data_IF_491358571559
#
_entry.id   IF_491358571559
#
_cell.length_a   1.000
_cell.length_b   1.000
_cell.length_c   1.000
_cell.angle_alpha   90.00
_cell.angle_beta   90.00
_cell.angle_gamma   90.00
#
_symmetry.space_group_name_H-M   'P 1'
#
loop_
_entity.id
_entity.type
_entity.pdbx_description
1 polymer ?
#
# COMPACT_ATOMS: atom_id res chain seq x y z
N UNK A 1 -0.80 16.98 -18.40
CA UNK A 1 0.40 15.95 -18.45
C UNK A 1 0.75 14.97 -19.20
N UNK A 2 2.22 15.06 -19.79
CA UNK A 2 3.06 13.84 -20.21
C UNK A 2 3.19 12.51 -19.24
N UNK A 3 2.66 11.54 -19.53
CA UNK A 3 2.99 10.70 -18.62
C UNK A 3 4.03 9.84 -17.94
N UNK A 4 4.29 9.74 -16.94
CA UNK A 4 5.13 9.16 -16.54
C UNK A 4 5.69 7.69 -16.15
N UNK A 5 6.40 7.16 -17.02
CA UNK A 5 6.80 5.88 -16.81
C UNK A 5 7.53 5.20 -15.56
N UNK A 6 8.28 5.68 -15.08
CA UNK A 6 8.88 5.65 -13.26
C UNK A 6 7.61 5.40 -12.84
N UNK A 7 7.12 6.44 -12.58
CA UNK A 7 5.60 6.29 -11.55
C UNK A 7 5.05 5.30 -11.38
N UNK A 8 4.99 4.69 -12.97
CA UNK A 8 4.09 3.56 -13.81
C UNK A 8 4.88 2.28 -12.74
N UNK A 9 6.29 2.29 -13.19
CA UNK A 9 6.93 1.10 -12.72
C UNK A 9 7.27 1.29 -11.10
N UNK A 10 7.14 2.38 -10.53
CA UNK A 10 6.82 2.40 -8.88
C UNK A 10 5.38 1.47 -8.51
N UNK A 11 4.72 2.14 -9.20
CA UNK A 11 2.84 1.40 -8.83
C UNK A 11 3.38 -0.21 -9.08
N UNK A 12 3.83 -0.52 -10.05
CA UNK A 12 3.92 -2.03 -10.43
C UNK A 12 5.11 -2.89 -9.04
N UNK A 13 6.01 -2.16 -8.88
CA UNK A 13 6.94 -2.71 -8.15
C UNK A 13 5.94 -2.35 -6.20
N UNK A 14 5.48 -1.42 -6.17
CA UNK A 14 4.41 -1.37 -4.94
C UNK A 14 3.42 -2.58 -4.84
N UNK A 15 2.61 -2.67 -5.65
CA UNK A 15 1.99 -3.93 -5.97
C UNK A 15 2.33 -5.14 -6.04
N UNK A 16 3.47 -5.37 -6.37
CA UNK A 16 4.29 -6.74 -6.20
C UNK A 16 4.64 -6.39 -4.65
N UNK A 17 5.11 -5.52 -4.06
CA UNK A 17 5.68 -5.71 -2.43
C UNK A 17 4.52 -5.89 -1.42
N UNK A 18 3.17 -5.48 -1.86
CA UNK A 18 1.69 -5.75 -1.50
C UNK A 18 1.28 -7.52 -1.54
N UNK A 19 1.83 -8.00 -2.74
CA UNK A 19 1.78 -9.42 -2.59
C UNK A 19 2.34 -10.16 -1.65
N UNK A 20 3.60 -9.68 -1.98
CA UNK A 20 4.59 -10.31 -0.74
C UNK A 20 4.37 -10.53 0.48
N UNK A 21 3.30 -8.89 1.03
CA UNK A 21 3.23 -9.24 2.83
C UNK A 21 2.10 -10.44 2.99
N UNK A 22 1.62 -10.45 1.56
CA UNK A 22 0.21 -11.66 2.13
C UNK A 22 0.60 -12.84 2.09
N UNK A 23 1.27 -13.50 1.16
CA UNK A 23 2.10 -14.55 1.05
C UNK A 23 3.03 -14.99 2.25
N UNK A 24 4.26 -14.33 1.90
CA UNK A 24 4.65 -14.03 3.29
C UNK A 24 4.40 -14.10 4.72
N UNK A 25 5.11 -14.49 5.97
CA UNK A 25 4.95 -14.15 6.96
C UNK A 25 5.56 -13.92 8.34
N UNK A 26 5.23 -13.42 9.10
CA UNK A 26 6.57 -13.63 10.58
C UNK A 26 6.66 -14.28 10.79
N UNK A 27 6.24 -15.85 10.82
CA UNK A 27 5.65 -17.10 11.45
C UNK A 27 6.84 -18.52 10.71
N UNK A 28 7.56 -17.89 9.61
CA UNK A 28 8.18 -18.74 8.52
C UNK A 28 9.50 -19.04 8.77
N UNK A 29 9.90 -18.50 10.30
CA UNK A 29 11.62 -18.26 10.04
C UNK A 29 12.47 -17.79 9.08
N UNK A 30 13.50 -17.07 9.47
CA UNK A 30 14.30 -16.41 9.12
C UNK A 30 14.39 -15.72 7.86
N UNK A 31 14.49 -16.44 6.53
CA UNK A 31 14.34 -16.02 5.39
C UNK A 31 12.99 -15.85 5.14
N UNK A 32 12.01 -16.55 5.30
CA UNK A 32 10.62 -16.29 5.32
C UNK A 32 9.99 -15.15 5.76
N UNK A 33 10.46 -14.48 6.99
CA UNK A 33 10.61 -13.49 7.66
C UNK A 33 11.26 -11.93 6.78
N UNK A 34 12.19 -11.92 6.23
CA UNK A 34 13.06 -11.09 5.61
C UNK A 34 12.64 -10.92 4.33
N UNK A 35 12.22 -11.91 3.60
CA UNK A 35 10.92 -11.95 2.31
C UNK A 35 9.39 -11.36 2.67
N UNK A 36 8.93 -11.29 3.59
CA UNK A 36 7.71 -10.28 3.67
C UNK A 36 8.07 -8.89 4.44
N UNK A 37 9.36 -8.81 4.73
CA UNK A 37 9.52 -7.37 5.16
C UNK A 37 10.19 -6.63 3.60
N UNK A 38 10.56 -7.18 2.64
CA UNK A 38 11.34 -6.74 2.04
C UNK A 38 9.90 -6.07 0.96
N UNK A 39 8.52 -7.12 1.56
CA UNK A 39 7.11 -6.05 1.03
C UNK A 39 6.84 -4.71 1.45
N UNK A 40 7.54 -4.38 2.84
CA UNK A 40 7.36 -2.88 3.34
C UNK A 40 6.86 -1.99 3.06
N UNK A 41 7.90 -1.59 1.62
CA UNK A 41 7.78 -0.22 0.88
C UNK A 41 5.97 0.03 0.20
N UNK A 42 5.15 -1.16 -0.46
CA UNK A 42 4.18 -1.35 -1.53
C UNK A 42 3.41 -0.28 -0.40
N UNK A 43 2.50 -0.12 0.47
CA UNK A 43 1.75 0.95 1.07
C UNK A 43 2.48 2.04 1.02
N UNK A 44 2.91 2.27 1.32
CA UNK A 44 3.61 3.77 1.45
C UNK A 44 3.65 4.51 0.02
N UNK A 45 4.48 3.98 -0.69
CA UNK A 45 4.94 4.09 -1.97
C UNK A 45 3.27 4.21 -2.53
N UNK A 46 2.18 3.79 -2.05
CA UNK A 46 1.10 4.69 -2.95
C UNK A 46 0.41 5.51 -2.37
N UNK A 47 0.80 5.87 -1.01
CA UNK A 47 0.72 7.32 -0.47
C UNK A 47 1.37 8.46 -1.54
N UNK A 48 2.97 7.71 -1.95
CA UNK A 48 3.53 9.08 -2.37
C UNK A 48 3.36 9.13 -3.79
N UNK A 49 2.71 7.85 -4.81
CA UNK A 49 1.95 8.05 -5.72
C UNK A 49 0.91 8.98 -6.00
N UNK A 50 -0.16 8.88 -4.69
CA UNK A 50 -0.88 9.71 -4.77
C UNK A 50 -0.58 11.03 -4.27
N UNK A 51 -0.24 11.38 -3.67
CA UNK A 51 0.42 12.93 -3.53
C UNK A 51 0.95 13.38 -4.31
N UNK A 52 2.23 12.93 -5.20
CA UNK A 52 2.54 12.93 -6.20
C UNK A 52 1.75 14.04 -7.22
N UNK A 53 0.87 12.89 -7.84
CA UNK A 53 -0.38 13.23 -8.63
C UNK A 53 -1.70 14.61 -7.81
N UNK A 54 -1.77 14.22 -6.75
CA UNK A 54 -2.73 14.92 -6.44
C UNK A 54 -2.32 16.16 -6.16
N UNK A 55 -1.27 16.49 -5.47
CA UNK A 55 -0.61 17.94 -5.10
C UNK A 55 -0.12 18.68 -6.11
N UNK A 56 0.04 18.05 -7.06
CA UNK A 56 0.60 18.80 -8.44
C UNK A 56 -0.57 19.82 -9.30
N UNK A 57 -2.10 19.64 -8.95
CA UNK A 57 -2.51 20.65 -9.38
C UNK A 57 -3.41 21.44 -8.04
N UNK A 58 -4.04 22.42 -8.21
CA UNK A 58 -4.97 22.68 -7.11
C UNK A 58 -6.47 21.79 -7.70
N UNK A 59 -7.30 21.18 -6.93
CA UNK A 59 -8.39 20.34 -7.06
C UNK A 59 -9.79 21.20 -6.51
N UNK A 60 -10.62 21.34 -6.80
CA UNK A 60 -11.92 21.53 -6.19
C UNK A 60 -12.41 20.77 -5.71
N UNK A 61 -13.52 20.70 -4.41
CA UNK A 61 -13.82 19.78 -3.30
C UNK A 61 -14.89 19.29 -4.20
N UNK A 62 -15.33 19.40 -5.25
CA UNK A 62 -16.34 18.18 -6.02
C UNK A 62 -15.52 17.39 -6.42
N UNK A 63 -14.75 18.04 -7.61
CA UNK A 63 -13.81 17.01 -7.90
C UNK A 63 -12.82 16.03 -6.98
N UNK A 64 -12.80 16.03 -6.00
CA UNK A 64 -12.17 15.32 -4.55
C UNK A 64 -13.16 14.60 -4.24
N UNK A 65 -14.65 14.84 -3.68
CA UNK A 65 -15.40 14.49 -2.75
C UNK A 65 -16.25 13.71 -4.27
N UNK A 66 -16.55 13.81 -5.69
CA UNK A 66 -16.59 12.46 -6.35
C UNK A 66 -15.88 11.28 -6.59
N UNK A 67 -14.07 11.54 -6.37
CA UNK A 67 -12.97 10.38 -6.28
C UNK A 67 -13.39 9.47 -4.66
N UNK A 68 -13.74 10.16 -3.91
CA UNK A 68 -14.03 9.55 -2.48
C UNK A 68 -15.29 8.97 -2.29
N UNK A 69 -16.70 9.70 -2.39
CA UNK A 69 -17.68 8.83 -3.45
C UNK A 69 -17.31 7.49 -3.96
N UNK A 70 -16.32 7.56 -5.29
CA UNK A 70 -15.69 6.51 -6.50
C UNK A 70 -15.58 5.55 -5.73
N UNK A 71 -14.63 5.84 -4.57
CA UNK A 71 -14.08 4.80 -3.53
C UNK A 71 -15.58 3.94 -2.15
N UNK A 72 -15.80 4.79 -2.16
CA UNK A 72 -17.16 4.01 -1.31
C UNK A 72 -18.21 3.21 -2.10
N UNK A 73 -18.56 3.73 -3.23
CA UNK A 73 -19.71 3.23 -4.14
C UNK A 73 -18.68 1.51 -4.29
N UNK A 74 -17.30 1.91 -4.83
CA UNK A 74 -16.67 0.71 -5.38
C UNK A 74 -16.63 -0.48 -3.97
N UNK A 75 -16.01 -0.21 -2.80
CA UNK A 75 -16.67 -1.21 -1.61
C UNK A 75 -17.67 -1.19 -1.43
N UNK A 76 -18.79 -0.88 -1.30
CA UNK A 76 -20.24 -1.10 -1.35
C UNK A 76 -20.67 -2.15 -2.09
N UNK A 77 -20.23 -2.08 -3.67
CA UNK A 77 -20.45 -3.06 -4.35
C UNK A 77 -20.08 -4.17 -4.33
N UNK A 78 -18.15 -4.07 -4.05
CA UNK A 78 -17.62 -5.47 -3.45
C UNK A 78 -17.90 -6.26 -2.09
N UNK A 79 -18.61 -5.49 -1.20
CA UNK A 79 -19.36 -6.18 -0.08
C UNK A 79 -20.39 -6.98 -0.20
N UNK A 80 -21.56 -6.19 -1.37
CA UNK A 80 -22.86 -6.41 -1.67
C UNK A 80 -22.67 -7.56 -2.51
N UNK A 81 -21.30 -7.75 -3.56
CA UNK A 81 -20.92 -9.22 -4.25
C UNK A 81 -20.28 -10.09 -3.65
N UNK A 82 -19.19 -9.84 -2.52
CA UNK A 82 -18.20 -10.88 -1.96
C UNK A 82 -18.88 -11.42 -0.74
N UNK A 83 -19.71 -10.42 -0.12
CA UNK A 83 -20.31 -10.56 1.27
C UNK A 83 -21.62 -12.03 1.10
N UNK A 84 -22.47 -12.25 0.21
CA UNK A 84 -23.22 -13.34 0.25
C UNK A 84 -22.78 -14.20 -0.45
N UNK A 85 -21.46 -14.68 -1.03
CA UNK A 85 -20.68 -15.64 -1.76
C UNK A 85 -20.05 -16.06 -0.41
N UNK A 86 -19.58 -15.59 0.85
CA UNK A 86 -19.02 -15.17 1.99
C UNK A 86 -20.17 -16.29 3.11
N UNK A 87 -21.00 -15.36 3.08
CA UNK A 87 -22.15 -15.91 3.93
C UNK A 87 -22.63 -17.41 3.89
N UNK A 88 -22.53 -17.54 2.47
CA UNK A 88 -23.12 -19.32 1.88
C UNK A 88 -21.76 -20.25 1.88
N UNK A 89 -20.38 -20.26 1.63
CA UNK A 89 -19.84 -20.47 2.06
C UNK A 89 -19.17 -21.17 2.95
N UNK A 90 -19.45 -20.06 4.31
CA UNK A 90 -19.51 -20.09 5.63
C UNK A 90 -20.61 -20.51 6.77
N UNK A 91 -21.44 -20.46 6.01
CA UNK A 91 -22.97 -20.82 6.87
C UNK A 91 -23.48 -19.68 7.88
N UNK A 92 -22.87 -18.63 7.26
CA UNK A 92 -23.19 -17.67 8.32
C UNK A 92 -24.43 -16.77 7.76
N UNK A 93 -25.16 -16.06 8.59
CA UNK A 93 -26.21 -15.16 8.29
C UNK A 93 -25.83 -13.53 7.00
N UNK A 94 -26.33 -13.10 6.22
CA UNK A 94 -26.36 -12.11 5.33
C UNK A 94 -25.92 -11.05 5.98
N UNK A 95 -26.25 -11.11 7.19
CA UNK A 95 -26.07 -9.56 7.86
C UNK A 95 -24.65 -9.86 8.00
N UNK A 96 -23.69 -10.55 7.71
CA UNK A 96 -22.21 -10.36 7.42
C UNK A 96 -21.69 -9.61 6.47
N UNK A 97 -22.51 -9.25 5.58
CA UNK A 97 -22.44 -8.14 4.71
C UNK A 97 -21.95 -6.91 5.25
N UNK A 98 -22.91 -6.33 6.17
CA UNK A 98 -22.60 -5.05 7.57
C UNK A 98 -21.21 -5.33 7.80
N UNK A 99 -21.17 -6.53 8.35
CA UNK A 99 -19.87 -6.82 9.60
C UNK A 99 -18.32 -6.73 8.25
N UNK A 100 -18.52 -7.24 7.73
CA UNK A 100 -17.61 -6.91 6.43
C UNK A 100 -17.08 -5.47 6.20
N UNK A 101 -18.12 -4.63 5.77
CA UNK A 101 -18.08 -3.74 5.26
C UNK A 101 -17.47 -2.70 6.37
N UNK A 102 -17.40 -3.07 8.03
CA UNK A 102 -17.25 -2.51 9.13
C UNK A 102 -15.64 -2.69 9.26
N UNK A 103 -15.38 -3.98 9.05
CA UNK A 103 -13.98 -4.66 8.90
C UNK A 103 -13.02 -4.30 8.10
N UNK A 104 -13.42 -3.36 7.18
CA UNK A 104 -12.30 -2.86 6.18
C UNK A 104 -12.01 -1.75 6.90
N UNK A 105 -12.83 -0.53 8.01
CA UNK A 105 -12.46 0.55 8.80
C UNK A 105 -11.23 0.10 10.08
N UNK A 106 -11.52 -1.38 10.28
CA UNK A 106 -11.02 -1.64 11.49
C UNK A 106 -9.67 -2.62 11.37
N UNK A 107 -9.92 -2.61 9.53
CA UNK A 107 -8.47 -3.65 9.39
C UNK A 107 -8.71 -5.07 10.36
N UNK A 108 -9.63 -5.73 9.69
CA UNK A 108 -9.86 -6.97 10.02
C UNK A 108 -10.45 -7.91 9.29
N UNK A 109 -11.22 -9.45 9.52
CA UNK A 109 -11.76 -10.11 8.79
C UNK A 109 -10.75 -9.97 7.66
N UNK A 110 -11.31 -10.73 6.31
CA UNK A 110 -10.55 -10.66 5.30
C UNK A 110 -10.74 -9.75 3.88
N UNK A 111 -11.42 -8.53 4.05
CA UNK A 111 -11.74 -7.53 3.13
C UNK A 111 -10.78 -6.28 3.99
N UNK A 112 -10.27 -6.50 5.56
CA UNK A 112 -9.65 -5.63 5.77
C UNK A 112 -8.54 -4.98 5.47
N UNK A 113 -7.56 -5.82 4.61
CA UNK A 113 -6.76 -5.22 3.68
C UNK A 113 -7.05 -3.93 3.26
N UNK A 114 -8.60 -3.71 2.66
CA UNK A 114 -8.76 -2.69 2.03
C UNK A 114 -8.81 -1.16 2.93
N UNK A 115 -8.59 -1.44 3.87
CA UNK A 115 -8.36 -0.30 4.83
C UNK A 115 -7.46 0.71 4.33
N UNK A 116 -5.88 0.84 3.29
CA UNK A 116 -5.84 1.62 2.94
C UNK A 116 -6.67 2.50 1.69
N UNK A 117 -7.55 2.24 1.45
CA UNK A 117 -8.70 2.59 0.50
C UNK A 117 -9.19 4.17 1.24
N UNK A 118 -9.58 3.60 2.65
CA UNK A 118 -10.29 4.16 4.00
C UNK A 118 -9.54 5.38 3.81
N UNK A 119 -8.29 5.24 4.09
CA UNK A 119 -7.35 5.61 4.78
C UNK A 119 -6.87 7.23 3.65
N UNK A 120 -6.78 6.60 2.04
CA UNK A 120 -6.63 7.29 1.33
C UNK A 120 -7.65 8.22 0.97
N UNK A 121 -9.23 7.69 1.29
CA UNK A 121 -10.25 8.66 0.94
C UNK A 121 -10.34 9.95 2.16
N UNK A 122 -9.88 9.51 3.19
CA UNK A 122 -9.75 10.72 4.62
C UNK A 122 -8.41 11.38 3.89
N UNK A 123 -7.40 11.08 3.67
CA UNK A 123 -6.53 12.19 2.90
C UNK A 123 -6.77 12.51 1.52
N UNK A 124 -7.74 12.27 0.93
CA UNK A 124 -8.32 13.31 -0.56
C UNK A 124 -9.10 14.11 0.71
N UNK A 125 -10.21 14.08 1.29
CA UNK A 125 -10.73 15.05 1.99
C UNK A 125 -10.10 16.53 2.29
N UNK A 126 -8.93 15.84 2.72
CA UNK A 126 -7.86 17.02 3.51
C UNK A 126 -7.20 17.48 2.53
N UNK A 127 -6.90 16.75 1.06
CA UNK A 127 -6.65 17.50 -0.16
C UNK A 127 -6.15 18.99 0.01
N UNK A 128 -6.92 19.55 0.07
CA UNK A 128 -7.11 21.14 -0.92
C UNK A 128 -6.62 22.01 0.65
N UNK A 129 -6.69 21.14 1.73
CA UNK A 129 -5.90 21.92 2.96
C UNK A 129 -4.70 21.78 2.59
N UNK A 130 -4.17 20.73 2.51
CA UNK A 130 -2.58 20.01 2.07
C UNK A 130 -1.70 20.50 0.89
N UNK A 131 -2.80 21.13 0.11
CA UNK A 131 -1.93 21.50 -1.23
C UNK A 131 -1.24 23.05 -0.71
N UNK A 132 -1.95 23.97 0.14
CA UNK A 132 -1.33 24.87 0.71
C UNK A 132 -0.21 24.80 1.21
N UNK A 133 -0.27 23.36 2.21
CA UNK A 133 1.41 23.04 2.67
C UNK A 133 2.57 22.43 1.67
N UNK A 134 2.09 22.27 0.82
CA UNK A 134 2.72 20.86 -0.26
C UNK A 134 4.65 21.17 -0.30
N UNK A 135 4.46 22.60 -0.36
CA UNK A 135 6.07 23.32 -0.96
C UNK A 135 6.84 23.66 0.74
N UNK A 136 5.95 23.10 1.88
CA UNK A 136 6.60 23.44 3.01
C UNK A 136 7.55 22.31 3.49
N UNK A 137 8.44 22.25 2.90
CA UNK A 137 9.66 21.70 3.92
C UNK A 137 10.00 21.09 5.08
N UNK A 138 9.36 22.62 6.22
CA UNK A 138 9.88 21.97 7.36
C UNK A 138 8.63 21.75 8.04
N UNK A 139 7.26 21.53 7.62
CA UNK A 139 6.40 20.16 7.62
C UNK A 139 6.57 19.46 7.56
N UNK A 140 7.00 19.09 6.67
CA UNK A 140 7.05 17.82 5.85
C UNK A 140 8.14 17.35 6.89
N UNK A 141 9.62 17.66 7.43
CA UNK A 141 10.57 17.40 7.82
C UNK A 141 9.94 17.24 9.57
N UNK A 142 8.77 18.06 9.89
CA UNK A 142 8.45 18.37 11.55
C UNK A 142 7.73 16.59 11.14
N UNK A 143 6.71 16.36 10.35
CA UNK A 143 6.08 15.21 10.42
C UNK A 143 7.03 13.68 10.12
N UNK A 144 8.43 14.03 9.52
CA UNK A 144 8.87 12.85 9.34
C UNK A 144 9.82 12.19 10.72
N UNK A 145 9.85 13.59 11.49
CA UNK A 145 10.32 13.84 12.74
C UNK A 145 9.54 13.34 13.76
N UNK A 146 8.24 13.67 13.70
CA UNK A 146 6.81 13.79 14.10
C UNK A 146 6.71 11.88 14.69
N UNK A 147 6.62 11.63 13.59
CA UNK A 147 6.07 10.08 13.16
C UNK A 147 6.96 9.11 13.60
N UNK A 148 8.51 9.98 14.15
CA UNK A 148 9.68 8.35 14.15
C UNK A 148 9.34 8.65 15.37
N UNK A 149 9.32 9.40 16.06
CA UNK A 149 9.07 9.99 17.74
C UNK A 149 8.17 9.02 18.20
N UNK A 150 6.96 8.80 17.28
CA UNK A 150 5.99 7.86 17.88
C UNK A 150 6.50 6.63 17.84
N UNK A 151 6.74 6.11 16.82
CA UNK A 151 7.57 4.77 16.50
C UNK A 151 8.62 4.43 18.10
N UNK A 152 9.52 5.57 18.16
CA UNK A 152 10.13 5.13 19.18
C UNK A 152 9.56 4.94 20.16
N UNK A 153 8.62 6.15 20.61
CA UNK A 153 7.93 5.75 22.06
C UNK A 153 7.31 4.61 21.81
N UNK A 154 6.38 4.17 20.90
CA UNK A 154 6.31 2.47 20.61
C UNK A 154 6.95 1.72 21.34
N UNK A 155 8.40 1.81 21.31
CA UNK A 155 9.57 0.75 21.39
C UNK A 155 9.08 0.94 23.39
N UNK A 156 9.44 2.06 23.85
CA UNK A 156 9.43 1.80 25.23
C UNK A 156 7.84 1.66 25.70
N UNK A 157 6.95 1.96 25.31
CA UNK A 157 5.49 1.71 25.47
C UNK A 157 5.46 -0.25 25.46
N UNK A 158 6.06 -0.66 24.66
CA UNK A 158 5.99 -1.92 24.25
C UNK A 158 6.64 -2.31 25.31
N UNK A 159 8.48 -2.24 26.19
CA UNK A 159 8.75 -2.75 26.90
C UNK A 159 8.12 -2.75 28.33
N UNK A 160 7.80 -1.22 28.59
CA UNK A 160 7.23 -1.22 30.27
C UNK A 160 5.96 -0.92 30.41
N UNK A 161 5.11 -1.28 29.45
CA UNK A 161 3.18 -1.43 29.73
C UNK A 161 2.84 -2.76 28.79
N UNK A 162 3.63 -3.22 28.17
CA UNK A 162 3.22 -4.22 26.97
C UNK A 162 2.18 -3.96 25.74
N UNK A 163 2.14 -2.31 25.80
CA UNK A 163 0.72 -1.72 25.06
C UNK A 163 1.61 -1.27 23.99
N UNK A 164 0.66 -1.66 22.18
CA UNK A 164 1.23 -0.92 21.33
C UNK A 164 0.34 -0.39 20.89
N UNK A 165 0.89 1.03 20.12
CA UNK A 165 0.49 1.88 19.52
C UNK A 165 -1.02 1.22 18.32
N UNK A 166 -0.40 -0.41 17.43
CA UNK A 166 -1.49 -0.49 16.87
C UNK A 166 -2.88 -1.04 17.02
N UNK A 167 -2.57 -1.52 18.74
CA UNK A 167 -3.97 -1.61 19.75
C UNK A 167 -4.73 -0.67 20.11
N UNK A 168 -4.78 0.77 20.00
CA UNK A 168 -4.90 1.89 20.13
C UNK A 168 -6.04 2.63 19.28
N UNK A 169 -4.93 2.78 17.97
CA UNK A 169 -5.48 3.62 17.18
C UNK A 169 -5.37 2.32 15.39
N UNK A 170 -6.21 2.40 14.84
CA UNK A 170 -7.30 1.48 13.90
C UNK A 170 -6.06 2.01 12.54
N UNK A 171 -5.32 1.15 11.90
CA UNK A 171 -4.25 1.60 10.60
C UNK A 171 -5.24 2.55 9.81
N UNK A 172 -5.94 3.07 9.16
CA UNK A 172 -6.78 4.08 8.65
C UNK A 172 -6.78 5.24 9.08
N UNK A 173 -6.61 5.41 10.33
CA UNK A 173 -6.30 6.48 11.39
C UNK A 173 -5.12 6.92 11.28
N UNK A 174 -4.20 6.19 11.29
CA UNK A 174 -2.69 6.67 11.50
C UNK A 174 -2.57 7.72 10.06
N UNK A 175 -2.68 9.22 10.61
CA UNK A 175 -2.98 10.33 9.28
C UNK A 175 -1.86 10.64 9.72
N UNK A 176 -0.81 10.50 10.73
CA UNK A 176 0.31 10.96 10.76
C UNK A 176 1.57 10.67 9.65
N UNK A 177 1.08 9.38 9.73
CA UNK A 177 2.00 8.25 8.72
C UNK A 177 1.91 8.53 7.24
N UNK A 178 0.33 8.74 7.50
CA UNK A 178 -0.27 8.42 5.40
C UNK A 178 0.01 10.03 5.10
N UNK A 179 -0.28 10.77 5.94
CA UNK A 179 0.37 12.52 5.30
C UNK A 179 1.40 12.79 4.99
N UNK A 180 2.22 12.07 6.03
CA UNK A 180 3.82 12.19 5.75
C UNK A 180 4.01 11.26 4.40
N UNK A 181 3.86 10.40 3.71
CA UNK A 181 4.13 9.78 2.77
C UNK A 181 4.09 10.52 1.48
N UNK A 182 2.02 10.76 1.42
CA UNK A 182 1.58 11.20 1.01
C UNK A 182 2.13 12.90 0.20
N UNK A 183 2.70 13.71 1.70
CA UNK A 183 2.98 15.11 1.19
C UNK A 183 4.77 14.56 0.60
N UNK A 184 5.88 13.51 1.28
CA UNK A 184 6.85 13.17 0.74
C UNK A 184 7.08 12.64 -0.83
N UNK A 185 5.75 12.26 -1.23
CA UNK A 185 5.78 12.11 -2.94
C UNK A 185 5.64 13.33 -3.63
N UNK A 186 5.03 14.33 -3.46
CA UNK A 186 4.96 15.52 -3.83
C UNK A 186 6.71 16.33 -3.83
N UNK A 187 7.03 16.26 -2.53
CA UNK A 187 7.86 17.78 -2.26
C UNK A 187 9.39 16.80 -2.32
N UNK A 188 9.49 15.56 -2.93
CA UNK A 188 10.74 15.07 -3.66
C UNK A 188 10.69 15.32 -4.97
N UNK A 189 9.21 15.52 -5.56
CA UNK A 189 9.26 15.84 -6.95
C UNK A 189 10.05 17.20 -7.14
N UNK A 190 9.31 18.33 -6.22
CA UNK A 190 9.85 19.26 -6.42
C UNK A 190 10.77 19.90 -5.92
N UNK A 191 11.81 19.35 -5.42
CA UNK A 191 12.77 19.87 -4.52
C UNK A 191 13.93 20.11 -5.11
N UNK A 192 14.24 19.02 -6.08
CA UNK A 192 15.33 18.30 -6.78
C UNK A 192 16.51 17.66 -5.35
N UNK A 193 15.74 17.27 -4.12
CA UNK A 193 16.84 16.79 -2.94
C UNK A 193 17.30 15.53 -2.99
N UNK A 194 16.97 14.93 -4.26
CA UNK A 194 17.57 13.81 -4.67
C UNK A 194 17.71 13.88 -6.19
N UNK A 195 18.66 14.50 -6.65
CA UNK A 195 18.47 14.94 -7.99
C UNK A 195 19.56 14.19 -8.92
N UNK A 196 20.27 13.09 -8.44
CA UNK A 196 21.12 12.29 -9.16
C UNK A 196 20.43 10.54 -8.42
N UNK A 197 20.85 10.00 -9.04
CA UNK A 197 20.23 8.61 -9.31
C UNK A 197 21.36 7.65 -8.10
N UNK A 198 20.57 7.07 -7.12
CA UNK A 198 21.55 5.90 -6.01
C UNK A 198 22.54 4.86 -6.56
N UNK A 199 23.38 5.00 -6.33
CA UNK A 199 24.49 3.70 -6.73
C UNK A 199 23.32 2.55 -6.14
N UNK A 200 23.29 1.67 -7.01
CA UNK A 200 22.47 0.56 -6.87
C UNK A 200 23.09 -0.32 -5.53
N UNK A 201 24.61 -0.58 -5.68
CA UNK A 201 24.97 -1.44 -4.39
C UNK A 201 24.65 -0.82 -2.86
N UNK A 202 24.61 0.52 -3.05
CA UNK A 202 24.28 1.26 -1.44
C UNK A 202 22.70 1.07 -1.57
N UNK A 203 21.95 1.02 -2.24
CA UNK A 203 20.52 0.27 -2.42
C UNK A 203 19.95 -0.93 -1.76
N UNK A 204 21.04 -2.09 -2.14
CA UNK A 204 21.06 -3.50 -1.95
C UNK A 204 21.54 -3.23 -0.46
N UNK A 205 22.48 -2.65 -0.05
CA UNK A 205 23.14 -2.72 1.50
C UNK A 205 21.93 -1.79 2.17
N UNK A 206 21.41 -0.88 1.50
CA UNK A 206 20.32 -0.18 2.74
C UNK A 206 19.08 -1.12 2.94
N UNK A 207 18.79 -1.86 1.73
CA UNK A 207 17.41 -2.74 1.82
C UNK A 207 18.37 -4.29 2.63
N UNK A 208 19.15 -4.37 2.78
CA UNK A 208 19.32 -5.60 3.85
C UNK A 208 19.85 -4.91 4.84
N UNK A 209 20.20 -3.76 5.36
CA UNK A 209 20.16 -3.25 6.93
C UNK A 209 18.66 -3.24 7.10
N UNK A 210 17.25 -2.54 6.47
CA UNK A 210 16.11 -1.60 6.44
C UNK A 210 15.30 -3.45 6.88
N UNK A 211 15.46 -4.51 5.86
CA UNK A 211 14.75 -5.74 6.82
C UNK A 211 15.59 -6.49 7.73
N UNK A 212 16.83 -6.47 7.71
CA UNK A 212 17.06 -7.14 9.11
C UNK A 212 16.44 -6.29 10.42
N UNK A 213 16.66 -4.91 10.49
CA UNK A 213 16.36 -3.92 11.48
C UNK A 213 15.06 -4.47 11.39
N UNK A 214 14.10 -4.61 10.65
CA UNK A 214 12.64 -4.83 10.93
C UNK A 214 12.57 -5.89 11.86
N UNK A 215 13.30 -7.28 11.46
CA UNK A 215 13.37 -8.45 11.77
C UNK A 215 13.66 -8.33 13.19
N UNK A 216 14.96 -7.75 13.59
CA UNK A 216 15.54 -8.25 14.74
C UNK A 216 14.62 -7.00 15.94
N UNK A 217 14.01 -6.07 15.27
CA UNK A 217 12.77 -5.15 16.48
C UNK A 217 11.69 -6.09 16.58
N UNK A 218 10.61 -6.78 15.12
CA UNK A 218 9.77 -6.95 15.02
C UNK A 218 9.58 -8.58 16.28
N UNK A 219 11.05 -8.97 15.86
CA UNK A 219 10.98 -10.55 16.95
C UNK A 219 11.51 -10.34 18.20
N UNK A 220 12.69 -9.47 18.61
CA UNK A 220 13.16 -8.96 19.95
C UNK A 220 12.22 -8.27 20.88
N UNK A 221 11.98 -7.22 20.18
CA UNK A 221 11.38 -6.31 21.17
C UNK A 221 10.05 -6.93 20.80
N UNK A 222 9.20 -6.93 20.15
CA UNK A 222 7.80 -7.18 20.10
C UNK A 222 7.54 -8.70 19.88
N UNK A 223 7.90 -9.48 20.11
CA UNK A 223 7.13 -10.81 19.63
C UNK A 223 6.88 -11.14 18.63
N UNK A 224 6.82 -10.62 17.47
CA UNK A 224 6.66 -10.97 16.25
C UNK A 224 5.42 -9.03 15.56
N UNK A 225 6.08 -8.51 15.08
CA UNK A 225 5.50 -7.33 14.75
C UNK A 225 5.31 -7.28 12.87
N UNK A 226 3.86 -7.08 12.94
CA UNK A 226 3.95 -7.04 11.20
C UNK A 226 4.40 -5.60 10.54
N UNK A 227 4.49 -5.71 9.34
CA UNK A 227 5.38 -4.71 8.21
C UNK A 227 4.47 -3.29 8.61
N UNK A 228 3.40 -3.06 7.93
CA UNK A 228 2.80 -2.02 9.42
C UNK A 228 2.38 -0.93 10.13
N UNK A 229 3.46 -1.56 11.14
CA UNK A 229 4.11 -1.00 12.29
C UNK A 229 5.58 -0.74 12.11
N UNK A 230 6.25 -0.75 11.04
CA UNK A 230 7.56 0.42 10.91
C UNK A 230 7.11 1.13 10.12
N UNK A 231 6.56 1.46 9.46
CA UNK A 231 5.88 2.42 8.52
C UNK A 231 6.22 3.95 9.13
N UNK A 232 6.70 4.36 10.14
CA UNK A 232 7.13 4.98 11.26
C UNK A 232 8.16 5.47 11.61
N UNK A 233 8.86 4.07 11.15
CA UNK A 233 10.77 4.05 11.91
C UNK A 233 11.34 4.90 10.73
N UNK A 234 12.28 5.36 10.86
CA UNK A 234 13.06 6.39 10.63
C UNK A 234 13.55 5.62 9.49
N UNK A 235 14.42 5.00 9.81
CA UNK A 235 15.27 3.71 8.96
C UNK A 235 14.52 3.30 7.69
N UNK A 236 13.41 2.97 8.04
CA UNK A 236 12.25 2.43 6.78
C UNK A 236 12.02 3.37 6.04
N UNK A 237 11.56 5.09 6.63
CA UNK A 237 11.54 6.30 5.94
C UNK A 237 12.53 6.82 5.07
N UNK A 238 13.75 6.49 5.67
CA UNK A 238 15.06 6.82 4.41
C UNK A 238 14.74 5.43 3.31
N UNK A 239 15.14 4.39 3.40
CA UNK A 239 15.15 3.38 2.94
C UNK A 239 13.86 3.51 1.60
N UNK A 240 12.47 3.78 2.33
CA UNK A 240 11.52 3.66 0.83
C UNK A 240 12.02 5.43 0.14
N UNK A 241 12.49 6.28 0.73
CA UNK A 241 12.66 7.56 0.48
C UNK A 241 14.00 7.69 -0.88
N UNK A 242 15.07 6.18 -0.55
CA UNK A 242 16.04 6.23 -1.70
C UNK A 242 15.62 5.07 -2.63
N UNK A 243 14.34 4.12 -2.60
CA UNK A 243 14.07 3.30 -3.19
C UNK A 243 13.28 3.78 -4.42
N UNK A 244 12.48 5.38 -3.82
CA UNK A 244 11.49 6.44 -4.74
C UNK A 244 12.59 7.13 -5.66
N UNK A 245 13.42 7.46 -5.34
CA UNK A 245 14.65 8.15 -5.94
C UNK A 245 15.32 7.57 -7.13
N UNK A 246 16.04 6.06 -6.50
CA UNK A 246 16.49 5.37 -7.31
C UNK A 246 15.16 4.95 -8.56
N UNK A 247 14.12 4.54 -8.40
CA UNK A 247 12.66 4.31 -9.73
C UNK A 247 12.91 5.44 -10.32
N UNK A 248 12.59 6.96 -9.88
CA UNK A 248 12.57 7.47 -11.05
C UNK A 248 13.38 8.08 -11.51
N UNK A 249 14.79 7.55 -11.03
CA UNK A 249 15.97 7.92 -12.18
C UNK A 249 16.70 6.81 -12.85
N UNK A 250 15.50 5.72 -12.99
CA UNK A 250 15.99 4.45 -13.96
C UNK A 250 15.57 5.21 -15.51
N UNK A 251 16.28 4.70 -16.18
CA UNK A 251 15.99 4.89 -18.21
C UNK A 251 15.06 4.11 -18.57
N UNK A 252 14.52 4.12 -18.99
CA UNK A 252 13.23 2.72 -19.23
C UNK A 252 13.59 2.74 -20.94
N UNK A 253 13.30 1.71 -21.63
CA UNK A 253 13.80 1.78 -22.26
C UNK A 253 12.01 2.15 -23.68
N UNK A 254 12.53 2.97 -24.56
CA UNK A 254 10.79 2.75 -25.39
C UNK A 254 9.90 1.98 -25.60
N UNK A 255 10.56 1.15 -25.90
CA UNK A 255 9.92 -0.71 -26.20
C UNK A 255 9.13 -1.08 -25.26
N UNK A 256 9.75 -0.36 -23.51
CA UNK A 256 9.01 -1.29 -22.71
C UNK A 256 7.48 -0.28 -22.22
N UNK A 257 7.50 0.80 -22.91
CA UNK A 257 6.51 1.77 -22.51
C UNK A 257 5.21 0.94 -22.38
N UNK A 258 4.66 0.89 -23.43
CA UNK A 258 3.39 -0.24 -23.54
C UNK A 258 3.61 -1.34 -22.79
N UNK A 259 4.21 -2.10 -22.29
CA UNK A 259 4.51 -3.00 -21.38
C UNK A 259 4.31 -2.59 -19.61
N UNK A 260 4.90 -1.74 -19.60
CA UNK A 260 4.90 -1.08 -17.96
C UNK A 260 3.24 -0.18 -17.77
N UNK A 261 2.57 0.48 -19.17
CA UNK A 261 1.49 1.19 -18.59
C UNK A 261 0.31 0.20 -18.69
N UNK A 262 0.14 -1.35 -19.77
CA UNK A 262 -0.72 -2.44 -19.20
C UNK A 262 -0.58 -3.24 -18.00
N UNK A 263 0.38 -2.98 -17.39
CA UNK A 263 0.94 -3.63 -16.19
C UNK A 263 0.27 -2.87 -15.26
N UNK A 264 0.65 -1.43 -14.97
CA UNK A 264 0.39 -0.35 -14.36
C UNK A 264 -0.98 0.32 -13.99
N UNK A 265 -1.79 -0.05 -15.04
CA UNK A 265 -3.34 -0.18 -15.47
C UNK A 265 -4.07 -0.76 -14.77
N UNK A 266 -3.72 -2.45 -14.53
CA UNK A 266 -4.11 -3.96 -14.01
C UNK A 266 -3.25 -3.63 -12.33
N UNK A 267 -2.42 -2.59 -11.79
CA UNK A 267 -2.01 -3.20 -10.50
C UNK A 267 -3.81 -2.70 -9.42
N UNK A 268 -4.47 -1.62 -9.55
CA UNK A 268 -5.53 -1.89 -8.60
C UNK A 268 -6.34 -3.01 -8.87
N UNK A 269 -6.67 -3.36 -9.86
CA UNK A 269 -7.53 -4.51 -9.85
C UNK A 269 -6.97 -6.00 -9.51
N UNK A 270 -5.20 -6.20 -9.75
CA UNK A 270 -4.80 -7.20 -8.99
C UNK A 270 -4.31 -6.82 -7.44
N UNK A 271 -4.55 -5.66 -6.88
CA UNK A 271 -4.76 -5.68 -5.37
C UNK A 271 -6.08 -5.85 -5.19
N UNK A 272 -7.41 -5.70 -5.50
CA UNK A 272 -8.42 -6.26 -5.45
C UNK A 272 -8.83 -7.97 -5.34
N UNK A 273 -8.48 -8.34 -6.05
CA UNK A 273 -8.18 -9.58 -6.58
C UNK A 273 -7.43 -10.60 -5.64
N UNK A 274 -6.12 -10.20 -5.27
CA UNK A 274 -5.81 -10.70 -4.31
C UNK A 274 -6.43 -11.09 -3.01
N UNK A 275 -6.88 -10.50 -2.62
CA UNK A 275 -7.67 -10.53 -1.19
C UNK A 275 -8.80 -11.83 -1.73
N UNK A 276 -9.13 -12.18 -2.24
CA UNK A 276 -10.82 -13.42 -2.78
C UNK A 276 -9.57 -14.39 -3.25
N UNK A 277 -8.26 -14.42 -3.74
CA UNK A 277 -7.36 -15.31 -4.43
C UNK A 277 -6.63 -15.81 -2.93
N UNK A 278 -6.33 -15.19 -2.11
CA UNK A 278 -5.87 -15.47 -0.63
C UNK A 278 -6.22 -16.10 0.46
N UNK A 279 -7.75 -15.71 -0.19
CA UNK A 279 -8.62 -16.31 1.40
C UNK A 279 -9.40 -17.40 0.69
N UNK A 280 -8.89 -17.92 -0.76
CA UNK A 280 -8.92 -19.33 -1.21
C UNK A 280 -7.83 -20.13 -0.89
N UNK A 281 -6.62 -19.77 -1.38
CA UNK A 281 -5.42 -20.22 -0.93
C UNK A 281 -5.07 -20.70 0.19
N UNK A 282 -5.20 -19.37 1.73
CA UNK A 282 -5.05 -19.77 2.76
C UNK A 282 -6.21 -21.21 3.32
N UNK A 283 -7.19 -21.31 2.59
CA UNK A 283 -8.18 -22.74 3.38
C UNK A 283 -7.89 -23.73 2.68
N UNK A 284 -6.52 -23.81 1.25
CA UNK A 284 -6.75 -25.02 0.58
C UNK A 284 -4.76 -25.25 1.11
N UNK A 285 -3.88 -24.12 1.09
CA UNK A 285 -2.21 -24.70 0.90
C UNK A 285 -1.96 -23.64 2.57
N UNK A 286 -1.06 -24.37 3.45
CA UNK A 286 -0.47 -23.44 4.79
C UNK A 286 0.92 -23.06 3.87
N UNK A 287 0.28 -21.78 3.65
CA UNK A 287 1.07 -20.54 3.24
C UNK A 287 1.44 -20.21 4.56
N UNK A 288 3.24 -19.38 4.17
CA UNK A 288 3.81 -18.53 5.44
C UNK A 288 4.63 -19.55 6.14
N UNK A 289 4.45 -21.13 5.95
CA UNK A 289 5.32 -21.90 6.57
C UNK A 289 6.54 -22.20 5.84
N UNK A 290 6.62 -22.10 4.92
CA UNK A 290 7.52 -22.84 3.97
C UNK A 290 8.34 -22.02 2.64
N UNK A 291 9.49 -21.61 2.31
CA UNK A 291 9.68 -20.37 1.72
C UNK A 291 9.62 -20.93 0.63
N UNK A 292 9.86 -22.27 0.05
CA UNK A 292 9.52 -22.93 -1.57
C UNK A 292 8.03 -23.22 -1.67
N UNK A 293 7.16 -23.47 -1.26
CA UNK A 293 5.68 -23.14 -1.32
C UNK A 293 5.26 -21.19 -1.48
N UNK A 294 5.82 -21.02 -0.71
CA UNK A 294 5.49 -18.99 -0.69
C UNK A 294 5.93 -18.82 -1.71
N UNK A 295 7.30 -18.90 -2.90
CA UNK A 295 7.64 -17.98 -3.83
C UNK A 295 7.34 -18.99 -4.65
N UNK A 296 7.10 -20.31 -4.55
CA UNK A 296 6.08 -20.83 -6.18
C UNK A 296 4.63 -20.12 -5.73
N UNK A 297 4.01 -19.53 -5.00
CA UNK A 297 3.03 -19.30 -4.52
C UNK A 297 2.61 -17.47 -5.12
N UNK A 298 3.58 -17.25 -4.90
CA UNK A 298 4.24 -16.01 -5.12
C UNK A 298 4.32 -15.76 -6.65
N UNK A 299 4.93 -16.48 -7.38
CA UNK A 299 5.05 -16.37 -8.74
C UNK A 299 3.54 -16.75 -9.39
N UNK A 300 3.23 -18.04 -9.25
CA UNK A 300 1.86 -18.31 -9.83
C UNK A 300 0.96 -17.34 -9.50
N UNK A 301 0.62 -16.82 -8.64
CA UNK A 301 -1.07 -16.04 -7.81
C UNK A 301 -0.58 -14.63 -8.73
N UNK A 302 1.47 -13.87 -8.87
CA UNK A 302 1.40 -12.83 -9.92
C UNK A 302 1.09 -12.97 -10.72
N UNK A 303 1.62 -14.11 -12.02
CA UNK A 303 0.99 -14.39 -13.19
C UNK A 303 -0.42 -14.40 -13.11
N UNK A 304 -1.13 -14.95 -12.75
CA UNK A 304 -2.81 -15.78 -12.62
C UNK A 304 -3.17 -14.15 -12.39
N UNK A 305 -2.96 -13.62 -11.54
CA UNK A 305 -3.87 -12.09 -10.89
C UNK A 305 -3.45 -11.39 -12.05
N UNK A 306 -1.88 -11.06 -12.66
CA UNK A 306 -2.23 -10.03 -13.72
C UNK A 306 -2.65 -10.31 -15.35
N UNK A 307 -2.80 -11.35 -15.26
CA UNK A 307 -3.02 -11.96 -16.94
C UNK A 307 -4.75 -11.57 -16.52
N UNK A 308 -5.47 -12.01 -15.24
CA UNK A 308 -6.97 -11.98 -15.07
C UNK A 308 -7.15 -10.23 -15.09
N UNK A 309 -6.61 -9.77 -14.19
CA UNK A 309 -6.71 -7.99 -14.16
C UNK A 309 -6.49 -7.09 -15.41
N UNK A 310 -5.45 -7.85 -16.54
CA UNK A 310 -5.74 -7.41 -17.88
C UNK A 310 -6.53 -7.88 -18.91
N UNK A 311 -7.30 -9.36 -18.72
CA UNK A 311 -8.54 -9.30 -19.52
C UNK A 311 -9.64 -8.74 -18.94
N UNK A 312 -10.08 -8.34 -17.69
CA UNK A 312 -10.73 -7.40 -16.78
C UNK A 312 -10.36 -6.01 -17.84
N UNK A 313 -9.58 -5.43 -17.46
CA UNK A 313 -9.30 -4.40 -18.31
C UNK A 313 -9.98 -3.53 -19.71
N UNK A 314 -10.08 -5.16 -20.21
CA UNK A 314 -10.71 -5.18 -22.28
C UNK A 314 -12.09 -5.17 -21.95
N UNK A 315 -13.16 -4.87 -20.73
CA UNK A 315 -14.25 -5.37 -20.54
C UNK A 315 -14.60 -3.68 -19.76
N UNK A 316 -15.26 -3.48 -20.80
CA UNK A 316 -15.86 -1.78 -20.86
C UNK A 316 -16.52 -1.23 -19.32
N UNK A 317 -17.39 -2.42 -19.08
CA UNK A 317 -17.86 -2.36 -17.72
C UNK A 317 -16.93 -2.45 -16.42
N UNK A 318 -16.18 -3.52 -16.01
CA UNK A 318 -15.72 -3.92 -15.29
C UNK A 318 -14.05 -3.24 -15.24
N UNK A 319 -13.81 -2.32 -16.28
CA UNK A 319 -12.93 -1.33 -16.64
C UNK A 319 -13.15 0.03 -15.96
N UNK A 320 -14.29 0.29 -15.83
CA UNK A 320 -15.25 1.60 -14.76
C UNK A 320 -15.13 0.93 -13.88
N UNK A 321 -15.51 -0.03 -13.17
CA UNK A 321 -15.40 -0.35 -11.75
C UNK A 321 -14.18 -0.50 -11.39
N UNK A 322 -12.92 -1.11 -11.72
CA UNK A 322 -11.78 -1.25 -11.29
C UNK A 322 -10.86 0.02 -11.64
N UNK A 323 -11.38 1.17 -12.08
CA UNK A 323 -10.92 2.15 -12.37
C UNK A 323 -11.06 3.71 -11.68
N UNK A 324 -12.37 3.05 -10.84
CA UNK A 324 -12.91 3.93 -9.51
C UNK A 324 -13.84 5.38 -10.52
N UNK A 325 -14.36 4.66 -11.32
CA UNK A 325 -14.98 5.84 -12.52
C UNK A 325 -16.34 5.56 -12.80
N UNK A 326 -16.81 4.48 -11.26
CA UNK A 326 -18.47 4.55 -11.31
C UNK A 326 -19.35 5.95 -11.42
N UNK A 327 -19.18 7.26 -11.30
CA UNK A 327 -19.63 8.07 -11.47
C UNK A 327 -18.88 8.82 -12.36
N UNK A 328 -19.12 9.36 -13.97
CA UNK A 328 -18.54 10.51 -14.52
C UNK A 328 -18.67 11.76 -13.92
N UNK A 329 -17.13 12.39 -13.92
CA UNK A 329 -17.43 13.60 -14.28
C UNK A 329 -17.81 14.32 -15.04
N UNK A 330 -19.13 14.91 -14.79
CA UNK A 330 -19.12 15.90 -16.42
C UNK A 330 -17.97 17.06 -16.33
N UNK A 331 -17.86 17.02 -17.74
CA UNK A 331 -16.77 18.37 -17.73
C UNK A 331 -17.11 19.49 -18.12
#
# INVERSE_FOLDING_TARGET
MKRNYNLDLIRIAACMAVLVLHIFGVEGGYINTILYYLGTFGIPLFFMISGYNMLAKKRSYHEILLKVVNIYLFLIILCVTYGPIYAFLKKKNISVVFDIFIDIFSNKGNLGILWFMVALSIIYLITPILYNFRDNRKLVLSLVVISSLIFTSNIFLKKYSDVIIKDIVVQPLRLWTWITYYLLGYNIRNNNILSRKNNPIFLVIITLIAVNYEYFIGKYIFGNLYAESFYDSLIIKIWIILLWNYAMHISIDKKMFSKITVLSKATFCVYILQVILFSIIHNVIKIRTNVFINCSTFVLSTIILFIISILIGKTKILNRYFSLKIIKVKK
#
